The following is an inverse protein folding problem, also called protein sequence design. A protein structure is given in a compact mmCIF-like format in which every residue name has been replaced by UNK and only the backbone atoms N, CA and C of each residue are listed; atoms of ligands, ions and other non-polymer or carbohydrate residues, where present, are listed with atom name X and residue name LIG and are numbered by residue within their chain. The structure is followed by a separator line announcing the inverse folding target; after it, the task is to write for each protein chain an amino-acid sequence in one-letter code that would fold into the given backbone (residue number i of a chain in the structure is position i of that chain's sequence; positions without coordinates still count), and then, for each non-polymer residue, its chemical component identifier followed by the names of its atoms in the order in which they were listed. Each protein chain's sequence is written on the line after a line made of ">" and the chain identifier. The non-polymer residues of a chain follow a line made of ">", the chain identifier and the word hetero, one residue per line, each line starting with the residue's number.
data_IF_720823153885
#
_entry.id   IF_720823153885
#
_cell.length_a   1.000
_cell.length_b   1.000
_cell.length_c   1.000
_cell.angle_alpha   90.00
_cell.angle_beta   90.00
_cell.angle_gamma   90.00
#
_symmetry.space_group_name_H-M   'P 1'
#
loop_
_entity.id
_entity.type
_entity.pdbx_description
1 polymer ?
#
# COMPACT_ATOMS: atom_id res chain seq x y z
N UNK A 1 61.07 -2.92 19.57
CA UNK A 1 59.31 -3.31 19.00
C UNK A 1 58.56 -3.47 20.23
N UNK A 2 57.32 -2.65 20.36
CA UNK A 2 56.07 -2.52 20.93
C UNK A 2 54.86 -3.11 20.33
N UNK A 3 54.16 -4.26 20.69
CA UNK A 3 53.13 -4.58 20.12
C UNK A 3 52.15 -3.52 20.42
N UNK A 4 51.34 -3.29 19.32
CA UNK A 4 50.10 -2.49 19.24
C UNK A 4 49.10 -3.15 19.93
N UNK A 5 48.17 -2.25 20.18
CA UNK A 5 46.54 -2.86 21.54
C UNK A 5 45.91 -3.31 20.04
N UNK A 6 45.44 -4.52 19.70
CA UNK A 6 44.41 -4.81 19.11
C UNK A 6 42.75 -4.53 19.94
N UNK A 7 42.53 -3.75 19.02
CA UNK A 7 41.01 -3.06 19.36
C UNK A 7 39.83 -4.12 18.98
N UNK A 8 39.57 -4.88 19.76
CA UNK A 8 38.71 -6.00 20.05
C UNK A 8 37.43 -5.38 20.89
N UNK A 9 36.04 -5.58 20.80
CA UNK A 9 34.95 -5.27 21.64
C UNK A 9 34.83 -4.22 21.77
N UNK A 10 35.01 -3.03 20.59
CA UNK A 10 33.27 -1.81 21.05
C UNK A 10 31.81 -2.42 20.89
N UNK A 11 32.01 -2.78 22.54
CA UNK A 11 30.17 -2.85 22.94
C UNK A 11 29.66 -2.22 21.83
N UNK A 12 28.72 -3.07 21.20
CA UNK A 12 27.70 -2.15 20.47
C UNK A 12 26.59 -1.74 21.82
N UNK A 13 26.29 -0.26 21.28
CA UNK A 13 25.64 0.25 22.60
C UNK A 13 24.21 -0.42 22.28
N UNK A 14 23.37 -1.56 23.25
CA UNK A 14 22.30 -1.46 23.22
C UNK A 14 21.54 -0.36 23.49
N UNK A 15 21.03 -0.36 22.15
CA UNK A 15 19.94 0.61 22.09
C UNK A 15 18.40 0.28 22.20
N UNK A 16 18.95 0.45 24.20
CA UNK A 16 17.39 0.51 24.51
C UNK A 16 16.64 1.82 24.66
N UNK A 17 17.00 2.93 23.60
CA UNK A 17 16.64 4.20 24.24
C UNK A 17 16.09 4.48 22.44
N UNK A 18 15.00 4.14 22.53
CA UNK A 18 13.41 4.54 21.80
C UNK A 18 12.26 4.03 21.56
N UNK A 19 11.75 4.06 22.99
CA UNK A 19 10.39 3.68 22.93
C UNK A 19 9.64 4.12 21.68
N UNK A 20 9.98 3.65 20.49
CA UNK A 20 9.32 4.43 18.95
C UNK A 20 7.84 4.31 18.99
N UNK A 21 7.07 5.32 18.76
CA UNK A 21 7.92 6.41 17.74
C UNK A 21 7.52 7.68 18.14
N UNK A 22 8.10 8.71 18.42
CA UNK A 22 7.72 9.91 17.88
C UNK A 22 6.54 9.73 16.91
N UNK A 23 5.51 10.34 17.13
CA UNK A 23 3.93 10.19 15.91
C UNK A 23 5.07 11.66 15.19
N UNK A 24 5.29 11.21 13.90
CA UNK A 24 5.69 12.56 13.04
C UNK A 24 4.15 12.76 12.64
N UNK A 25 3.85 13.76 12.40
CA UNK A 25 2.59 14.23 11.98
C UNK A 25 2.12 13.99 11.22
N UNK A 26 0.80 13.23 10.62
CA UNK A 26 0.47 13.05 9.44
C UNK A 26 0.46 12.15 8.54
N UNK A 27 1.47 11.07 8.77
CA UNK A 27 2.01 9.97 7.57
C UNK A 27 0.46 9.57 7.15
N UNK A 28 0.32 9.68 5.72
CA UNK A 28 -1.52 8.79 5.25
C UNK A 28 -0.82 7.58 5.29
N UNK A 29 -1.97 7.11 5.73
CA UNK A 29 -2.50 5.64 5.94
C UNK A 29 -2.20 4.64 4.63
N UNK A 30 -1.48 4.46 3.77
CA UNK A 30 -1.24 3.30 2.88
C UNK A 30 -1.74 1.81 2.89
N UNK A 31 -2.41 1.70 1.72
CA UNK A 31 -3.17 0.25 1.40
C UNK A 31 -2.19 -0.13 0.54
N UNK A 32 -1.82 -1.31 0.74
CA UNK A 32 -1.17 -2.79 -0.26
C UNK A 32 -2.20 -3.14 -0.91
N UNK A 33 -1.71 -2.86 -2.39
CA UNK A 33 -2.77 -3.51 -3.38
C UNK A 33 -1.73 -4.93 -4.15
N UNK A 34 -1.02 -5.17 -3.69
CA UNK A 34 0.30 -6.10 -3.71
C UNK A 34 1.41 -6.03 -4.78
N UNK A 35 2.11 -6.57 -5.15
CA UNK A 35 3.75 -6.37 -5.85
C UNK A 35 4.60 -5.35 -5.75
N UNK A 36 4.34 -4.90 -4.42
CA UNK A 36 5.32 -3.55 -3.64
C UNK A 36 4.45 -2.08 -3.96
N UNK A 37 2.91 -2.28 -4.48
CA UNK A 37 2.09 -1.55 -4.80
C UNK A 37 1.05 -0.77 -4.07
N UNK A 38 1.27 0.66 -3.72
CA UNK A 38 0.92 1.33 -2.56
C UNK A 38 -0.13 2.56 -2.99
N UNK A 39 -1.55 2.36 -2.32
CA UNK A 39 -2.16 3.79 -2.62
C UNK A 39 -2.45 4.25 -1.29
N UNK A 40 -2.57 5.45 -1.03
CA UNK A 40 -3.72 6.11 0.09
C UNK A 40 -4.34 5.61 0.25
N UNK A 41 -5.23 5.13 1.41
CA UNK A 41 -6.05 4.67 1.72
C UNK A 41 -7.28 5.82 1.77
N UNK A 42 -6.86 7.28 1.92
CA UNK A 42 -8.20 8.14 2.39
C UNK A 42 -8.68 8.43 0.78
N UNK A 43 -8.09 7.71 0.05
CA UNK A 43 -8.00 8.67 -1.86
C UNK A 43 -9.01 7.39 -1.93
N UNK A 44 -8.83 6.29 -1.37
CA UNK A 44 -9.66 5.28 -2.05
C UNK A 44 -11.17 5.26 -2.07
N UNK A 45 -11.97 5.77 -2.97
CA UNK A 45 -13.32 5.80 -3.24
C UNK A 45 -14.60 4.17 -3.52
N UNK A 46 -13.76 3.11 -3.85
CA UNK A 46 -14.33 2.00 -4.32
C UNK A 46 -13.19 1.02 -4.32
N UNK A 47 -13.59 0.10 -4.57
CA UNK A 47 -12.82 -1.53 -4.32
C UNK A 47 -13.67 -2.15 -5.52
N UNK A 48 -13.82 -2.67 -6.15
CA UNK A 48 -14.94 -3.30 -7.54
C UNK A 48 -14.42 -4.45 -7.93
N UNK A 49 -15.10 -5.75 -8.07
CA UNK A 49 -14.50 -6.52 -8.58
C UNK A 49 -14.39 -6.72 -10.75
N UNK A 50 -13.30 -7.17 -11.51
CA UNK A 50 -13.38 -6.79 -12.47
C UNK A 50 -14.41 -7.86 -13.54
N UNK A 51 -15.05 -8.71 -13.03
CA UNK A 51 -15.60 -9.71 -13.71
C UNK A 51 -17.18 -9.57 -14.70
N UNK A 52 -17.72 -7.76 -14.32
CA UNK A 52 -18.80 -7.53 -15.35
C UNK A 52 -18.39 -6.49 -16.21
N UNK A 53 -19.64 -6.60 -16.83
CA UNK A 53 -19.64 -6.31 -18.13
C UNK A 53 -18.94 -4.37 -17.93
N UNK A 54 -19.82 -3.52 -17.23
CA UNK A 54 -19.63 -2.52 -17.02
C UNK A 54 -18.03 -2.22 -16.73
N UNK A 55 -17.35 -2.63 -16.06
CA UNK A 55 -15.85 -3.01 -15.45
C UNK A 55 -15.33 -3.24 -16.74
N UNK A 56 -15.61 -3.94 -17.58
CA UNK A 56 -14.42 -3.52 -18.93
C UNK A 56 -15.05 -2.14 -19.52
N UNK A 57 -15.83 -1.69 -19.46
CA UNK A 57 -16.13 -0.88 -20.32
C UNK A 57 -15.69 0.80 -18.94
N UNK A 58 -14.86 0.26 -17.80
CA UNK A 58 -15.06 1.55 -16.60
C UNK A 58 -12.98 1.23 -17.58
N UNK A 59 -12.81 0.08 -17.78
CA UNK A 59 -11.29 -0.10 -17.82
C UNK A 59 -10.96 0.63 -19.05
N UNK A 60 -11.56 0.25 -20.07
CA UNK A 60 -11.60 0.97 -21.70
C UNK A 60 -11.80 2.34 -21.43
N UNK A 61 -12.46 3.01 -20.70
CA UNK A 61 -12.80 4.76 -20.69
C UNK A 61 -11.25 5.23 -19.80
N UNK A 62 -11.18 4.72 -18.68
CA UNK A 62 -10.13 5.13 -18.21
C UNK A 62 -8.44 4.47 -18.62
N UNK A 63 -8.13 3.97 -19.75
CA UNK A 63 -7.44 3.50 -20.79
C UNK A 63 -7.47 4.71 -21.60
N UNK A 64 -8.60 4.91 -22.28
CA UNK A 64 -8.84 6.66 -22.87
C UNK A 64 -8.64 7.63 -23.03
N UNK A 65 -8.99 7.71 -21.77
CA UNK A 65 -8.51 8.96 -20.62
C UNK A 65 -7.23 9.07 -20.03
N UNK A 66 -6.17 8.02 -20.29
CA UNK A 66 -4.61 7.82 -19.71
C UNK A 66 -4.49 7.95 -17.81
N UNK A 67 -6.14 7.42 -17.46
CA UNK A 67 -5.96 7.49 -16.25
C UNK A 67 -5.81 5.86 -15.83
N UNK A 68 -5.17 5.06 -16.50
CA UNK A 68 -5.55 3.77 -16.13
C UNK A 68 -3.90 3.79 -15.56
N UNK A 69 -3.88 2.90 -14.43
CA UNK A 69 -2.69 2.27 -13.97
C UNK A 69 -2.90 0.77 -13.49
N UNK A 70 -2.00 0.58 -14.07
CA UNK A 70 -1.73 -1.12 -13.88
C UNK A 70 -0.64 -1.67 -12.68
N UNK A 71 -1.26 -2.07 -11.68
CA UNK A 71 -0.70 -2.54 -10.75
C UNK A 71 -0.59 -4.24 -10.68
N UNK A 72 -0.70 -4.86 -11.65
CA UNK A 72 -1.02 -6.20 -11.62
C UNK A 72 0.21 -6.77 -11.65
N UNK A 73 1.25 -6.32 -13.12
CA UNK A 73 2.43 -6.92 -13.03
C UNK A 73 2.84 -7.99 -14.17
N UNK A 74 1.90 -7.74 -14.67
CA UNK A 74 1.89 -9.10 -15.80
C UNK A 74 0.54 -10.27 -15.33
N UNK A 75 0.23 -9.97 -13.87
CA UNK A 75 -0.78 -11.48 -13.64
C UNK A 75 -2.42 -11.23 -13.68
N UNK A 76 -3.45 -11.68 -13.46
CA UNK A 76 -4.71 -11.89 -13.97
C UNK A 76 -5.20 -10.70 -13.13
N UNK A 77 -5.70 -9.75 -13.23
CA UNK A 77 -6.59 -8.86 -12.78
C UNK A 77 -7.38 -9.26 -11.82
N UNK A 78 -7.58 -9.42 -10.64
CA UNK A 78 -8.57 -9.54 -9.47
C UNK A 78 -9.76 -8.65 -8.82
N UNK A 79 -9.16 -7.07 -8.55
CA UNK A 79 -9.34 -6.34 -8.10
C UNK A 79 -9.34 -5.01 -8.78
N UNK A 80 -10.23 -4.13 -8.72
CA UNK A 80 -9.90 -2.41 -9.58
C UNK A 80 -10.25 -1.64 -8.27
N UNK A 81 -9.30 -1.04 -8.53
CA UNK A 81 -9.50 -0.02 -6.94
C UNK A 81 -9.75 1.61 -7.66
N UNK A 82 -11.10 1.85 -7.47
CA UNK A 82 -11.14 3.47 -7.81
C UNK A 82 -10.48 5.00 -6.86
N UNK A 83 -10.00 5.75 -7.26
CA UNK A 83 -9.68 6.89 -6.84
C UNK A 83 -10.25 8.18 -6.84
N UNK A 84 -10.67 8.58 -5.84
CA UNK A 84 -11.06 10.42 -6.00
C UNK A 84 -10.73 11.20 -7.23
N UNK A 85 -9.31 11.04 -7.74
CA UNK A 85 -8.82 11.37 -9.04
C UNK A 85 -9.24 10.79 -10.29
N UNK A 86 -10.37 9.96 -10.47
CA UNK A 86 -10.38 8.95 -11.41
C UNK A 86 -9.59 8.19 -11.64
N UNK A 87 -8.11 7.84 -10.73
CA UNK A 87 -7.66 7.01 -11.36
C UNK A 87 -8.62 5.48 -10.98
N UNK A 88 -8.10 4.54 -12.43
CA UNK A 88 -8.44 3.43 -11.94
C UNK A 88 -6.89 2.43 -12.13
N UNK A 89 -7.14 1.89 -10.72
CA UNK A 89 -5.59 1.00 -10.45
C UNK A 89 -6.03 -0.41 -10.43
N UNK A 90 -5.59 -1.36 -11.21
CA UNK A 90 -5.75 -2.91 -11.06
C UNK A 90 -4.81 -3.68 -10.38
N UNK A 91 -5.51 -4.29 -9.59
CA UNK A 91 -4.94 -4.63 -8.64
C UNK A 91 -4.90 -6.76 -9.25
N UNK A 92 -3.79 -7.03 -9.05
CA UNK A 92 -3.96 -9.00 -8.91
C UNK A 92 -4.31 -9.61 -7.46
N UNK A 93 -4.68 -8.61 -6.19
CA UNK A 93 -4.91 -8.92 -5.12
C UNK A 93 -6.76 -9.09 -5.27
N UNK A 94 -7.51 -10.01 -4.33
CA UNK A 94 -9.25 -10.09 -4.44
C UNK A 94 -9.16 -9.09 -3.80
N UNK A 95 -10.80 -8.43 -3.97
CA UNK A 95 -11.08 -7.27 -3.33
C UNK A 95 -11.27 -7.11 -1.77
N UNK A 96 -12.02 -8.46 -1.38
CA UNK A 96 -12.42 -9.15 -0.25
C UNK A 96 -10.67 -8.87 1.02
N UNK A 97 -9.48 -9.46 -0.02
CA UNK A 97 -8.21 -8.86 1.06
C UNK A 97 -8.11 -7.50 1.25
N UNK A 98 -8.20 -6.84 -0.01
CA UNK A 98 -8.12 -5.37 0.21
C UNK A 98 -9.02 -4.67 1.40
N UNK A 99 -10.12 -4.62 1.05
CA UNK A 99 -11.60 -4.40 2.03
C UNK A 99 -10.97 -4.68 3.26
N UNK A 100 -10.56 -5.76 3.67
CA UNK A 100 -10.34 -6.23 5.26
C UNK A 100 -8.56 -5.91 5.90
N UNK A 101 -8.06 -4.92 4.97
CA UNK A 101 -7.02 -4.51 5.11
C UNK A 101 -7.44 -3.17 5.52
N UNK A 102 -8.15 -2.00 4.75
CA UNK A 102 -8.90 -1.17 5.10
C UNK A 102 -9.54 -1.32 6.25
N UNK A 103 -10.35 -2.33 7.04
CA UNK A 103 -10.81 -1.88 8.02
C UNK A 103 -10.06 -2.42 9.05
N UNK A 104 -9.19 -3.01 8.67
CA UNK A 104 -8.53 -2.99 10.24
C UNK A 104 -7.38 -1.55 10.09
N UNK A 105 -6.97 -0.38 9.26
CA UNK A 105 -6.44 0.27 9.73
C UNK A 105 -7.37 1.91 9.87
N UNK A 106 -9.02 1.09 9.87
CA UNK A 106 -9.86 2.85 9.97
C UNK A 106 -10.82 2.31 10.88
N UNK A 107 -10.71 0.99 11.79
CA UNK A 107 -11.61 0.67 12.60
C UNK A 107 -11.39 1.24 14.31
N UNK A 108 -10.52 2.73 13.92
CA UNK A 108 -10.64 3.65 15.07
C UNK A 108 -11.30 4.57 14.98
N UNK A 109 -12.56 4.54 14.99
CA UNK A 109 -13.49 5.32 15.08
C UNK A 109 -15.15 4.77 14.42
N UNK A 110 -15.68 4.99 15.75
CA UNK A 110 -17.49 4.43 15.42
C UNK A 110 -18.35 3.78 16.10
N UNK A 111 -18.54 3.43 17.31
CA UNK A 111 -20.24 2.75 17.60
C UNK A 111 -19.82 1.25 18.10
#
# INVERSE_FOLDING_TARGET
>A
MRPLPTRSSSSRPKSNACGSRCRTLNSPVLLNLGYGNLVVASRVVAIVSPQSAPMKRLRDEASSRGKLVDATQGRRTRSIVVTDSDHVILSAINPDTIAARLRLDGAEEGE
#
